data_IF_788249507449
#
_entry.id   IF_788249507449
#
_cell.length_a   1.000
_cell.length_b   1.000
_cell.length_c   1.000
_cell.angle_alpha   90.00
_cell.angle_beta   90.00
_cell.angle_gamma   90.00
#
_symmetry.space_group_name_H-M   'P 1'
#
loop_
_entity.id
_entity.type
_entity.pdbx_description
1 polymer ?
#
# COMPACT_ATOMS: atom_id res chain seq x y z
N UNK A 1 -50.72 23.53 -22.80
CA UNK A 1 -50.49 21.96 -23.35
C UNK A 1 -48.78 21.66 -23.43
N UNK A 2 -48.46 20.61 -22.76
CA UNK A 2 -47.35 19.85 -22.97
C UNK A 2 -47.87 18.36 -23.14
N UNK A 3 -47.34 17.70 -24.01
CA UNK A 3 -48.28 16.19 -23.73
C UNK A 3 -46.17 15.79 -23.47
N UNK A 4 -46.53 14.75 -22.46
CA UNK A 4 -45.22 13.97 -22.05
C UNK A 4 -45.81 12.95 -21.32
N UNK A 5 -46.34 11.86 -21.48
CA UNK A 5 -46.35 10.55 -20.89
C UNK A 5 -46.54 9.39 -21.64
N UNK A 6 -45.76 8.95 -22.43
CA UNK A 6 -45.52 7.77 -23.08
C UNK A 6 -44.48 6.59 -23.66
N UNK A 7 -43.41 7.48 -22.90
CA UNK A 7 -41.83 6.95 -23.25
C UNK A 7 -41.42 5.80 -21.99
N UNK A 8 -42.37 5.52 -20.85
CA UNK A 8 -41.73 5.06 -19.97
C UNK A 8 -42.04 3.42 -19.45
N UNK A 9 -43.58 3.16 -20.28
CA UNK A 9 -43.97 1.71 -19.99
C UNK A 9 -43.16 0.11 -20.92
N UNK A 10 -42.54 0.89 -22.25
CA UNK A 10 -41.64 0.05 -22.65
C UNK A 10 -40.43 -1.19 -22.41
N UNK A 11 -39.57 -0.23 -21.21
CA UNK A 11 -38.46 -1.20 -20.88
C UNK A 11 -38.71 -1.93 -19.42
N UNK A 12 -39.95 -2.36 -19.38
CA UNK A 12 -40.04 -3.14 -18.37
C UNK A 12 -40.46 -4.68 -18.49
N UNK A 13 -40.24 -4.91 -19.92
CA UNK A 13 -40.67 -6.19 -20.29
C UNK A 13 -39.27 -6.89 -20.97
N UNK A 14 -38.18 -6.56 -20.73
CA UNK A 14 -37.03 -7.36 -21.41
C UNK A 14 -36.29 -8.19 -20.36
N UNK A 15 -37.06 -8.45 -18.87
CA UNK A 15 -36.07 -9.07 -17.73
C UNK A 15 -36.15 -10.65 -17.69
N UNK A 16 -37.34 -11.16 -19.07
CA UNK A 16 -37.68 -12.87 -18.79
C UNK A 16 -37.79 -13.59 -19.97
N UNK A 17 -36.06 -13.52 -20.01
CA UNK A 17 -35.52 -15.24 -20.69
C UNK A 17 -33.85 -15.49 -20.67
N UNK A 18 -33.65 -16.22 -19.97
CA UNK A 18 -32.52 -16.45 -19.69
C UNK A 18 -32.23 -17.47 -18.61
N UNK A 19 -32.74 -18.80 -18.78
CA UNK A 19 -32.36 -19.85 -19.02
C UNK A 19 -30.98 -20.27 -17.91
N UNK A 20 -31.82 -21.04 -17.00
CA UNK A 20 -30.51 -22.45 -15.93
C UNK A 20 -29.56 -22.93 -16.84
N UNK A 21 -28.41 -22.30 -16.98
CA UNK A 21 -27.19 -23.14 -17.12
C UNK A 21 -27.00 -23.86 -15.61
N UNK A 22 -27.19 -25.40 -15.78
CA UNK A 22 -26.87 -26.26 -14.46
C UNK A 22 -25.74 -26.76 -14.89
N UNK A 23 -24.35 -26.10 -14.68
CA UNK A 23 -23.07 -26.35 -14.89
C UNK A 23 -22.93 -27.65 -14.00
N UNK A 24 -22.77 -28.54 -14.72
CA UNK A 24 -22.03 -29.94 -13.94
C UNK A 24 -21.07 -29.66 -13.44
N UNK A 25 -20.47 -29.47 -12.03
CA UNK A 25 -19.73 -29.53 -11.43
C UNK A 25 -18.87 -30.87 -11.50
N UNK A 26 -17.50 -31.36 -12.47
CA UNK A 26 -16.55 -32.25 -12.43
C UNK A 26 -16.71 -32.59 -10.99
N UNK A 27 -16.60 -34.00 -10.73
CA UNK A 27 -15.98 -34.55 -9.34
C UNK A 27 -14.81 -34.64 -9.00
N UNK A 28 -14.35 -33.96 -7.87
CA UNK A 28 -13.11 -34.40 -7.45
C UNK A 28 -12.50 -35.59 -7.06
N UNK A 29 -12.10 -35.93 -8.36
CA UNK A 29 -11.40 -37.43 -8.25
C UNK A 29 -10.01 -37.36 -8.50
N UNK A 30 -9.24 -37.77 -7.55
CA UNK A 30 -7.75 -37.69 -7.09
C UNK A 30 -6.95 -37.46 -5.94
N UNK A 31 -7.29 -38.30 -5.09
CA UNK A 31 -6.28 -37.74 -3.76
C UNK A 31 -5.13 -38.67 -4.13
N UNK A 32 -4.33 -37.81 -4.31
CA UNK A 32 -2.53 -38.11 -4.84
C UNK A 32 -2.15 -38.66 -3.79
N UNK A 33 -1.36 -39.43 -3.64
CA UNK A 33 -0.35 -40.25 -2.50
C UNK A 33 0.39 -39.54 -2.27
N UNK A 34 0.35 -38.54 -1.20
CA UNK A 34 1.45 -37.75 -0.51
C UNK A 34 2.50 -38.63 -0.49
N UNK A 35 4.08 -38.26 -1.22
CA UNK A 35 5.31 -39.02 -1.12
C UNK A 35 5.78 -38.61 0.50
N UNK A 36 6.34 -39.37 1.33
CA UNK A 36 7.01 -38.68 1.84
C UNK A 36 8.28 -38.01 1.55
N UNK A 37 7.99 -36.52 1.98
CA UNK A 37 9.30 -35.88 1.39
C UNK A 37 10.73 -36.01 2.33
N UNK A 38 11.40 -36.95 2.11
CA UNK A 38 12.96 -37.14 2.99
C UNK A 38 13.07 -35.99 3.16
N UNK A 39 13.10 -35.20 4.53
CA UNK A 39 13.68 -34.68 5.35
C UNK A 39 15.53 -34.92 5.58
N UNK A 40 15.92 -34.85 4.21
CA UNK A 40 17.07 -35.30 4.68
C UNK A 40 18.34 -34.04 5.74
N UNK A 41 18.41 -34.62 6.89
CA UNK A 41 18.92 -33.45 7.83
C UNK A 41 20.34 -33.09 6.92
N UNK A 42 20.34 -31.65 6.85
CA UNK A 42 21.06 -30.76 6.69
C UNK A 42 21.92 -29.88 8.72
N UNK A 43 22.06 -31.00 9.29
CA UNK A 43 23.50 -30.56 9.81
C UNK A 43 23.36 -29.32 10.07
N UNK A 44 23.18 -29.03 11.50
CA UNK A 44 23.96 -28.15 12.13
C UNK A 44 25.12 -27.33 11.82
N UNK A 45 24.49 -25.93 11.43
CA UNK A 45 25.15 -24.94 10.91
C UNK A 45 24.80 -23.64 11.17
N UNK A 46 23.34 -23.53 11.82
CA UNK A 46 22.43 -22.17 11.93
C UNK A 46 22.24 -21.89 13.34
N UNK A 47 22.97 -22.62 14.59
CA UNK A 47 23.07 -21.74 15.64
C UNK A 47 23.63 -21.11 16.27
N UNK A 48 24.22 -20.63 16.14
CA UNK A 48 25.87 -19.82 16.62
C UNK A 48 25.43 -18.28 16.45
N UNK A 49 24.29 -18.00 15.76
CA UNK A 49 24.56 -16.15 15.60
C UNK A 49 23.47 -15.64 16.38
N UNK A 50 22.46 -16.65 17.54
CA UNK A 50 21.69 -15.75 18.08
C UNK A 50 21.91 -14.88 19.50
N UNK A 51 23.28 -15.36 20.13
CA UNK A 51 23.59 -15.60 21.63
C UNK A 51 24.34 -13.68 21.77
N UNK A 52 24.55 -12.82 20.57
CA UNK A 52 25.59 -11.81 20.42
C UNK A 52 24.62 -10.28 20.15
N UNK A 53 22.94 -10.69 20.57
CA UNK A 53 22.37 -9.58 20.68
C UNK A 53 21.69 -9.16 21.66
N UNK A 54 21.99 -10.16 23.05
CA UNK A 54 21.25 -10.19 24.32
C UNK A 54 22.23 -9.64 25.68
N UNK A 55 22.69 -9.04 25.14
CA UNK A 55 23.90 -8.57 26.35
C UNK A 55 23.76 -6.60 26.64
N UNK A 56 23.40 -6.12 25.71
CA UNK A 56 23.25 -4.78 25.83
C UNK A 56 21.95 -3.74 26.68
N UNK A 57 21.43 -4.62 27.35
CA UNK A 57 20.58 -4.16 27.63
C UNK A 57 20.09 -4.25 29.55
N UNK A 58 21.33 -4.33 29.89
CA UNK A 58 21.65 -4.28 31.34
C UNK A 58 22.36 -2.38 31.91
N UNK A 59 22.52 -1.40 31.30
CA UNK A 59 23.20 -0.26 31.38
C UNK A 59 22.31 -0.13 33.13
N UNK A 60 22.93 0.43 34.39
CA UNK A 60 22.45 0.68 35.24
C UNK A 60 22.19 2.20 35.33
N UNK A 61 21.36 2.52 35.77
CA UNK A 61 20.96 4.11 35.93
C UNK A 61 21.65 4.57 36.25
N UNK A 62 22.75 5.76 35.48
CA UNK A 62 23.12 6.61 36.45
C UNK A 62 22.31 7.77 37.12
N UNK A 63 22.09 6.82 38.49
CA UNK A 63 21.58 7.91 39.59
C UNK A 63 22.83 9.27 39.71
N UNK A 64 22.33 10.30 39.10
CA UNK A 64 22.82 11.58 39.26
C UNK A 64 21.87 12.04 40.34
N UNK A 65 23.17 11.78 41.76
CA UNK A 65 23.00 12.72 42.95
C UNK A 65 21.77 13.50 42.70
N UNK A 66 20.84 13.96 43.46
CA UNK A 66 20.18 15.06 43.75
C UNK A 66 20.81 15.87 44.97
N UNK A 67 21.64 16.51 44.74
CA UNK A 67 22.41 17.77 45.75
C UNK A 67 21.25 18.76 45.84
N UNK A 68 20.64 18.94 46.88
CA UNK A 68 19.28 19.38 47.40
C UNK A 68 19.94 21.12 47.27
N UNK A 69 19.14 22.26 46.46
CA UNK A 69 20.08 23.01 46.17
C UNK A 69 19.70 24.16 47.71
N UNK A 70 20.74 24.20 48.29
CA UNK A 70 20.71 24.83 49.61
C UNK A 70 20.99 26.18 48.96
N UNK A 71 19.88 27.49 49.66
CA UNK A 71 19.67 29.10 49.51
C UNK A 71 18.84 29.31 48.47
N UNK A 72 17.35 29.17 48.97
CA UNK A 72 16.21 30.11 48.73
C UNK A 72 17.02 31.75 48.29
N UNK A 73 17.70 32.03 46.99
CA UNK A 73 17.95 33.74 46.92
C UNK A 73 16.87 34.08 46.78
N UNK A 74 16.77 35.86 47.40
CA UNK A 74 15.33 36.67 46.41
C UNK A 74 15.72 36.97 45.67
N UNK A 75 14.71 36.46 44.51
CA UNK A 75 15.19 37.27 42.68
C UNK A 75 14.90 38.50 43.03
N UNK A 76 16.32 39.17 42.62
CA UNK A 76 16.05 40.65 42.06
C UNK A 76 15.58 40.90 40.97
N UNK A 77 14.62 41.94 41.28
CA UNK A 77 13.90 42.34 40.13
C UNK A 77 14.73 43.05 38.48
N UNK A 78 14.89 42.11 37.98
CA UNK A 78 15.72 42.09 36.21
C UNK A 78 14.73 43.15 36.13
N UNK A 79 15.21 44.48 35.39
CA UNK A 79 14.81 45.84 34.63
C UNK A 79 14.05 45.10 33.49
N UNK A 80 12.84 45.36 33.33
CA UNK A 80 12.30 44.59 31.90
C UNK A 80 12.95 45.43 30.66
N UNK A 81 13.08 44.37 29.78
CA UNK A 81 13.91 44.78 28.31
C UNK A 81 12.81 45.96 27.83
N UNK A 82 11.84 47.23 27.51
CA UNK A 82 12.24 47.80 26.61
C UNK A 82 11.21 47.12 25.64
N UNK A 83 10.19 47.32 26.40
CA UNK A 83 8.78 46.78 24.97
C UNK A 83 8.83 47.56 23.58
N UNK A 84 9.65 47.66 22.82
CA UNK A 84 9.84 48.58 22.16
C UNK A 84 11.06 48.15 20.46
N UNK A 85 10.46 47.47 19.52
CA UNK A 85 11.29 47.43 18.60
C UNK A 85 11.89 45.62 18.60
N UNK A 86 10.97 44.80 18.99
CA UNK A 86 11.17 43.75 18.31
C UNK A 86 10.79 43.78 16.58
N UNK A 87 11.89 44.03 15.72
CA UNK A 87 11.16 43.92 14.54
C UNK A 87 10.70 42.32 14.04
N UNK A 88 9.65 42.93 13.77
CA UNK A 88 8.63 41.92 13.77
C UNK A 88 9.56 41.00 12.16
N UNK A 89 10.49 40.00 12.31
CA UNK A 89 10.74 39.36 11.27
C UNK A 89 9.80 38.53 11.23
N UNK A 90 8.69 38.75 10.75
CA UNK A 90 7.69 37.93 10.04
C UNK A 90 8.02 37.10 8.87
N UNK A 91 8.96 35.89 9.65
CA UNK A 91 9.52 35.06 8.71
C UNK A 91 8.24 34.72 8.00
N UNK A 92 8.35 34.53 6.45
CA UNK A 92 7.21 35.08 5.36
C UNK A 92 6.40 33.16 5.45
N UNK A 93 5.45 33.41 5.94
CA UNK A 93 4.59 32.04 6.44
C UNK A 93 4.74 31.31 4.93
N UNK A 94 5.60 30.08 5.27
CA UNK A 94 5.92 28.94 4.46
C UNK A 94 4.55 28.21 4.77
N UNK A 95 3.85 28.48 3.85
CA UNK A 95 2.45 27.80 4.29
C UNK A 95 1.98 26.41 4.52
N UNK A 96 0.99 26.63 5.75
CA UNK A 96 1.40 25.44 6.60
C UNK A 96 1.22 24.06 6.43
N UNK A 97 2.56 23.37 6.45
CA UNK A 97 3.01 22.12 5.97
C UNK A 97 1.75 21.29 6.33
N UNK A 98 1.29 20.38 5.29
CA UNK A 98 -0.02 19.82 5.50
C UNK A 98 0.75 19.09 6.73
N UNK A 99 -0.04 18.60 7.35
CA UNK A 99 0.16 17.88 8.75
C UNK A 99 0.12 16.64 8.36
N UNK A 100 1.37 15.47 8.24
CA UNK A 100 1.24 14.09 7.92
C UNK A 100 0.32 13.10 8.83
N UNK A 101 -1.13 13.10 9.11
CA UNK A 101 -1.52 12.56 9.89
C UNK A 101 -1.15 10.72 10.02
N UNK A 102 -0.59 10.59 9.13
CA UNK A 102 -0.41 8.94 9.26
C UNK A 102 0.72 8.76 10.09
N UNK A 103 1.06 9.26 10.42
CA UNK A 103 2.39 9.19 11.28
C UNK A 103 2.21 8.97 12.69
N UNK A 104 1.07 9.72 12.56
CA UNK A 104 0.22 9.81 14.36
C UNK A 104 -1.06 8.60 14.16
N UNK A 105 -1.38 8.28 13.12
CA UNK A 105 -2.48 6.79 12.99
C UNK A 105 -1.88 5.98 13.16
N UNK A 106 -0.44 5.54 12.29
CA UNK A 106 0.15 4.51 11.63
C UNK A 106 1.46 4.27 12.26
N UNK A 107 1.85 3.12 13.26
CA UNK A 107 3.48 2.74 13.83
C UNK A 107 3.85 2.38 12.85
N UNK A 108 5.35 2.23 13.11
CA UNK A 108 5.90 1.51 11.99
C UNK A 108 6.79 2.53 10.55
N UNK A 109 5.91 3.71 10.84
CA UNK A 109 5.97 4.45 9.52
C UNK A 109 5.39 3.77 8.14
N UNK A 110 4.20 2.99 8.24
CA UNK A 110 3.04 2.86 7.37
C UNK A 110 2.35 4.15 7.24
N UNK A 111 1.77 4.10 6.20
CA UNK A 111 0.89 5.25 5.76
C UNK A 111 -0.48 5.03 5.70
N UNK A 112 -1.59 5.37 6.55
CA UNK A 112 -2.74 5.59 6.92
C UNK A 112 -4.15 5.85 5.47
N UNK A 113 -4.25 4.82 5.03
CA UNK A 113 -5.05 5.09 3.73
C UNK A 113 -6.37 4.73 3.83
N UNK A 114 -7.48 5.41 3.59
CA UNK A 114 -8.42 5.08 3.73
C UNK A 114 -9.24 4.22 3.12
N UNK A 115 -10.21 3.36 3.79
CA UNK A 115 -10.65 2.01 3.20
C UNK A 115 -12.31 3.01 2.88
N UNK A 116 -12.45 2.16 1.70
CA UNK A 116 -13.67 2.53 0.79
C UNK A 116 -14.57 1.21 0.78
N UNK A 117 -15.64 1.35 1.03
CA UNK A 117 -15.99 -0.17 0.96
C UNK A 117 -16.34 -0.52 -0.22
N UNK A 118 -16.69 0.10 -1.40
CA UNK A 118 -17.24 0.37 -2.71
C UNK A 118 -15.50 0.67 -3.46
N UNK A 119 -15.20 -0.99 -3.94
CA UNK A 119 -13.64 -0.72 -5.10
C UNK A 119 -13.95 -0.85 -6.68
N UNK A 120 -15.11 -0.42 -7.07
CA UNK A 120 -15.58 -0.40 -8.07
C UNK A 120 -15.74 1.79 -8.28
N UNK A 121 -16.17 2.45 -7.18
CA UNK A 121 -16.44 3.72 -7.22
C UNK A 121 -14.86 4.82 -7.20
N UNK A 122 -14.15 4.16 -7.17
CA UNK A 122 -12.79 4.98 -7.02
C UNK A 122 -11.91 5.66 -8.23
N UNK A 123 -13.18 6.70 -8.42
CA UNK A 123 -12.87 7.81 -9.69
C UNK A 123 -11.94 8.96 -9.31
N UNK A 124 -10.64 8.98 -9.78
CA UNK A 124 -9.93 10.03 -9.71
C UNK A 124 -10.48 11.71 -9.17
N UNK A 125 -12.14 11.97 -9.21
CA UNK A 125 -12.43 13.08 -9.09
C UNK A 125 -13.26 12.25 -7.06
N UNK A 126 -13.36 11.24 -6.99
CA UNK A 126 -13.72 10.98 -6.24
C UNK A 126 -12.43 10.80 -4.85
N UNK A 127 -11.30 10.16 -5.37
CA UNK A 127 -9.95 10.58 -4.80
C UNK A 127 -9.92 12.03 -4.31
N UNK A 128 -9.69 12.83 -5.15
CA UNK A 128 -9.64 14.54 -5.24
C UNK A 128 -10.58 15.52 -4.38
N UNK A 129 -12.00 14.44 -3.93
CA UNK A 129 -12.74 15.07 -2.63
C UNK A 129 -12.37 14.64 -1.63
N UNK A 130 -12.36 13.18 -1.60
CA UNK A 130 -11.91 12.50 0.09
C UNK A 130 -10.62 12.98 0.02
N UNK A 131 -9.56 13.14 -0.29
CA UNK A 131 -8.22 13.97 -0.47
C UNK A 131 -8.52 15.28 0.77
N UNK A 132 -9.72 16.34 0.29
CA UNK A 132 -10.14 17.90 0.33
C UNK A 132 -10.99 17.08 1.30
N UNK A 133 -11.80 16.28 1.82
CA UNK A 133 -12.42 15.95 3.26
C UNK A 133 -11.66 15.67 4.00
N UNK A 134 -10.77 14.74 3.92
CA UNK A 134 -9.75 14.60 5.18
C UNK A 134 -9.07 15.45 5.66
N UNK A 135 -9.35 16.53 5.99
CA UNK A 135 -8.37 18.09 6.35
C UNK A 135 -8.35 17.41 8.21
N UNK A 136 -9.65 16.73 8.44
CA UNK A 136 -9.38 16.53 10.00
C UNK A 136 -9.17 15.47 10.13
N UNK A 137 -8.43 15.02 11.88
CA UNK A 137 -8.20 13.76 12.22
C UNK A 137 -9.75 13.23 12.90
N UNK A 138 -10.82 13.77 13.28
CA UNK A 138 -12.12 13.17 12.97
C UNK A 138 -12.51 12.75 11.99
N UNK A 139 -12.25 13.04 10.62
CA UNK A 139 -12.72 12.62 9.37
C UNK A 139 -11.85 11.09 9.04
N UNK A 140 -10.88 11.07 8.87
CA UNK A 140 -10.02 9.86 8.97
C UNK A 140 -10.80 8.65 10.27
N UNK A 141 -10.98 9.04 11.32
CA UNK A 141 -11.80 8.03 12.06
C UNK A 141 -13.11 7.70 11.84
N UNK A 142 -13.94 8.52 10.65
CA UNK A 142 -15.32 8.94 10.20
C UNK A 142 -15.03 7.34 8.92
N UNK A 143 -14.29 7.42 7.98
CA UNK A 143 -14.19 7.08 7.17
C UNK A 143 -13.57 5.49 7.08
N UNK A 144 -12.58 5.84 7.94
CA UNK A 144 -11.78 4.21 8.23
C UNK A 144 -10.55 4.16 7.95
N UNK A 145 -9.79 3.68 8.35
CA UNK A 145 -8.05 3.61 7.71
C UNK A 145 -7.59 2.38 7.68
N UNK A 146 -6.58 1.80 6.58
CA UNK A 146 -5.39 0.62 6.79
C UNK A 146 -4.49 1.26 7.53
N UNK A 147 -3.63 0.63 8.01
CA UNK A 147 -2.41 1.21 7.75
C UNK A 147 -1.60 0.19 6.93
N UNK A 148 -0.88 0.84 6.18
CA UNK A 148 -0.20 0.24 5.18
C UNK A 148 1.01 0.40 4.73
N UNK A 149 2.14 -0.35 4.40
CA UNK A 149 3.91 -0.10 3.72
C UNK A 149 3.82 -0.14 2.62
N UNK A 150 2.89 1.20 1.71
CA UNK A 150 3.49 1.56 0.69
C UNK A 150 5.07 1.01 -0.94
N UNK A 151 5.65 0.70 0.37
CA UNK A 151 7.33 0.47 -0.10
C UNK A 151 7.05 -1.13 -0.42
N UNK A 152 6.35 -1.92 -0.09
CA UNK A 152 6.38 -3.49 -0.04
C UNK A 152 5.11 -3.65 -0.40
N UNK A 153 3.59 -3.00 -0.09
CA UNK A 153 2.81 -3.64 -0.46
C UNK A 153 1.98 -3.62 -1.62
N UNK A 154 1.57 -4.72 -2.04
CA UNK A 154 1.41 -5.54 -3.80
C UNK A 154 0.29 -4.25 -4.13
N UNK A 155 -0.75 -4.64 -3.58
CA UNK A 155 -2.26 -3.66 -3.96
C UNK A 155 -2.19 -2.38 -3.85
N UNK A 156 -1.08 -1.29 -3.31
CA UNK A 156 -1.34 -0.41 -2.77
C UNK A 156 0.03 0.29 -2.91
N UNK A 157 0.89 -0.03 -3.96
CA UNK A 157 2.08 0.49 -4.07
C UNK A 157 2.33 1.50 -4.42
N UNK A 158 3.28 2.49 -3.36
CA UNK A 158 3.69 3.52 -3.88
C UNK A 158 2.83 5.02 -3.37
N UNK A 159 1.13 4.53 -3.07
CA UNK A 159 0.33 5.56 -2.44
C UNK A 159 -0.82 4.57 -2.21
N UNK A 160 -1.73 5.55 -1.47
CA UNK A 160 -3.12 4.54 -1.10
C UNK A 160 -3.64 4.46 -2.33
N UNK A 161 -4.39 3.58 -2.99
CA UNK A 161 -5.45 3.45 -4.19
C UNK A 161 -6.64 4.48 -4.11
N UNK A 162 -7.03 4.30 -2.97
CA UNK A 162 -8.30 5.07 -2.62
C UNK A 162 -8.25 6.46 -3.10
N UNK A 163 -6.70 6.97 -3.07
CA UNK A 163 -6.22 8.59 -3.23
C UNK A 163 -6.44 8.64 -4.55
N UNK A 164 -5.88 7.98 -5.44
CA UNK A 164 -6.01 7.99 -6.84
C UNK A 164 -4.15 8.16 -6.65
N UNK A 165 -3.16 7.83 -5.84
CA UNK A 165 -1.86 8.06 -5.58
C UNK A 165 -0.79 6.66 -5.61
N UNK A 166 -1.18 5.29 -5.14
CA UNK A 166 -1.13 4.02 -5.72
C UNK A 166 -1.54 3.58 -6.78
N UNK A 167 -0.83 2.27 -7.02
CA UNK A 167 -1.37 1.35 -8.31
C UNK A 167 -1.42 0.00 -7.47
N UNK A 168 -2.16 -0.99 -7.98
CA UNK A 168 -1.92 -2.06 -7.52
C UNK A 168 -1.22 -2.78 -8.56
N UNK A 169 0.38 -3.38 -8.34
CA UNK A 169 0.87 -4.08 -9.20
C UNK A 169 0.72 -5.68 -9.76
N UNK A 170 -0.25 -6.37 -8.94
CA UNK A 170 -1.34 -7.45 -9.26
C UNK A 170 -1.61 -7.55 -10.53
N UNK A 171 -2.16 -6.53 -11.19
CA UNK A 171 -3.22 -6.40 -12.27
C UNK A 171 -2.22 -5.95 -13.32
N UNK A 172 -1.08 -6.43 -12.99
CA UNK A 172 -0.21 -5.80 -14.48
C UNK A 172 -0.37 -6.73 -15.90
N UNK A 173 -0.89 -6.55 -16.83
CA UNK A 173 -1.02 -7.29 -17.88
C UNK A 173 0.61 -8.61 -18.02
N UNK A 174 0.08 -9.30 -18.11
CA UNK A 174 0.68 -10.26 -18.41
C UNK A 174 1.90 -10.98 -17.92
N UNK A 175 1.89 -10.08 -16.34
CA UNK A 175 3.14 -10.33 -15.90
C UNK A 175 2.46 -11.78 -15.06
N UNK A 176 3.38 -12.56 -14.67
CA UNK A 176 3.27 -13.88 -13.67
C UNK A 176 3.80 -13.79 -12.40
N UNK A 177 4.83 -12.83 -11.68
CA UNK A 177 5.43 -12.66 -10.32
C UNK A 177 5.77 -11.12 -10.69
N UNK A 178 4.96 -10.21 -9.46
CA UNK A 178 5.33 -9.08 -9.10
C UNK A 178 5.40 -8.56 -7.99
N UNK A 179 6.27 -7.84 -7.67
CA UNK A 179 6.19 -6.96 -6.50
C UNK A 179 5.86 -5.35 -6.38
N UNK A 180 6.58 -4.78 -5.57
CA UNK A 180 6.45 -3.54 -4.90
C UNK A 180 7.47 -3.04 -4.40
N UNK A 181 8.78 -2.50 -4.43
CA UNK A 181 10.16 -2.03 -3.87
C UNK A 181 10.15 -0.64 -4.23
N UNK A 182 10.53 -0.26 -3.02
CA UNK A 182 10.35 1.24 -2.57
C UNK A 182 9.30 1.90 -3.41
N UNK A 183 7.87 1.76 -3.16
CA UNK A 183 7.00 2.25 -4.07
C UNK A 183 7.12 1.88 -5.42
N UNK A 184 7.50 1.33 -6.03
CA UNK A 184 7.25 1.34 -7.28
C UNK A 184 7.35 0.14 -7.95
N UNK A 185 6.30 -0.57 -8.76
CA UNK A 185 6.11 -2.02 -8.98
C UNK A 185 6.95 -2.53 -10.19
N UNK A 186 7.63 -3.62 -9.29
CA UNK A 186 8.99 -4.65 -10.48
C UNK A 186 8.09 -5.72 -10.92
N UNK A 187 8.32 -5.84 -12.11
CA UNK A 187 8.11 -7.83 -12.94
C UNK A 187 8.98 -8.40 -12.76
N UNK A 188 9.25 -9.49 -12.10
CA UNK A 188 9.92 -10.47 -11.52
C UNK A 188 9.86 -11.39 -12.86
N UNK A 189 8.62 -11.61 -13.41
CA UNK A 189 8.63 -12.74 -14.46
C UNK A 189 7.47 -12.44 -15.42
N UNK A 190 6.54 -12.98 -16.60
CA UNK A 190 5.60 -12.20 -17.16
C UNK A 190 5.61 -13.83 -17.72
N UNK A 191 4.41 -14.01 -18.52
CA UNK A 191 3.65 -15.50 -18.86
C UNK A 191 4.63 -15.42 -20.73
N UNK A 192 4.43 -16.34 -20.78
CA UNK A 192 4.89 -17.01 -21.88
C UNK A 192 4.33 -16.20 -22.91
N UNK A 193 5.79 -16.27 -24.35
CA UNK A 193 5.57 -15.35 -25.38
C UNK A 193 5.34 -13.97 -24.91
N UNK A 194 6.26 -13.30 -23.52
CA UNK A 194 6.26 -11.77 -22.75
C UNK A 194 7.91 -11.92 -22.23
N UNK A 195 8.26 -10.66 -22.45
CA UNK A 195 9.73 -10.44 -22.32
C UNK A 195 9.57 -9.37 -21.13
N UNK A 196 10.28 -9.18 -19.94
CA UNK A 196 10.19 -8.07 -19.00
C UNK A 196 10.61 -7.04 -19.93
N UNK A 197 9.89 -5.61 -20.01
CA UNK A 197 10.34 -4.37 -20.27
C UNK A 197 12.12 -3.87 -19.55
N UNK A 198 12.36 -3.28 -20.43
CA UNK A 198 13.77 -2.76 -19.77
C UNK A 198 13.59 -1.77 -18.71
N UNK A 199 12.00 -0.94 -18.32
CA UNK A 199 11.87 -0.43 -16.88
C UNK A 199 11.39 -1.46 -15.98
N UNK A 200 11.15 -2.31 -16.36
CA UNK A 200 10.79 -3.73 -15.33
C UNK A 200 9.12 -3.41 -15.10
N UNK A 201 8.76 -2.20 -15.32
CA UNK A 201 7.15 -2.52 -14.86
C UNK A 201 6.17 -2.87 -15.67
N UNK A 202 6.52 -3.45 -17.00
CA UNK A 202 5.26 -4.35 -17.73
C UNK A 202 6.43 -5.31 -19.08
N UNK A 203 5.75 -6.42 -19.37
CA UNK A 203 5.62 -7.13 -19.74
C UNK A 203 5.41 -6.88 -21.44
N UNK A 204 6.22 -7.14 -22.37
CA UNK A 204 6.40 -6.53 -23.56
C UNK A 204 6.03 -8.26 -24.14
N UNK A 205 5.46 -7.93 -25.51
CA UNK A 205 5.84 -9.58 -26.71
C UNK A 205 7.08 -9.70 -26.62
N UNK A 206 7.65 -11.07 -26.46
CA UNK A 206 8.69 -11.04 -27.13
C UNK A 206 8.86 -11.64 -28.85
N UNK A 207 9.74 -10.68 -29.06
CA UNK A 207 10.04 -10.56 -30.92
C UNK A 207 10.31 -12.46 -31.46
N UNK A 208 11.36 -13.21 -30.26
CA UNK A 208 11.57 -14.40 -30.82
C UNK A 208 10.47 -15.51 -30.37
N UNK A 209 9.73 -15.35 -29.91
CA UNK A 209 8.64 -16.74 -29.34
C UNK A 209 7.90 -16.62 -30.96
N UNK A 210 7.47 -15.75 -31.50
CA UNK A 210 6.99 -16.12 -32.81
C UNK A 210 8.01 -16.76 -34.05
N UNK A 211 9.20 -17.21 -33.66
CA UNK A 211 9.69 -18.20 -34.13
C UNK A 211 10.53 -19.62 -33.91
N UNK A 212 9.79 -19.65 -32.84
CA UNK A 212 9.77 -21.12 -31.78
C UNK A 212 8.50 -21.95 -31.59
N UNK A 213 7.45 -21.14 -32.23
CA UNK A 213 6.03 -21.98 -32.65
C UNK A 213 6.08 -22.56 -34.19
N UNK A 214 7.37 -21.79 -35.18
CA UNK A 214 7.48 -22.29 -36.40
C UNK A 214 8.16 -23.58 -36.41
N UNK A 215 9.01 -23.68 -35.38
CA UNK A 215 10.22 -24.65 -35.94
C UNK A 215 9.91 -25.66 -34.96
N UNK A 216 8.92 -26.17 -34.54
CA UNK A 216 7.99 -27.08 -33.68
C UNK A 216 6.81 -27.53 -34.47
N UNK A 217 6.23 -27.40 -35.27
CA UNK A 217 5.40 -27.88 -36.13
C UNK A 217 5.65 -28.15 -37.70
N UNK A 218 7.55 -27.96 -37.76
CA UNK A 218 7.79 -28.50 -39.34
C UNK A 218 8.80 -29.75 -39.20
N UNK A 219 8.47 -30.29 -37.83
CA UNK A 219 9.15 -32.09 -38.19
C UNK A 219 8.40 -32.93 -37.62
N UNK A 220 7.36 -32.91 -38.50
CA UNK A 220 6.73 -34.03 -38.35
C UNK A 220 6.21 -34.88 -39.64
N UNK A 221 7.20 -34.24 -41.19
CA UNK A 221 6.69 -35.46 -41.91
C UNK A 221 8.31 -36.05 -42.62
#
# INVERSE_FOLDING_TARGET
MPRLTHGFLLLLLALATATSFVAAFPAPGGARPLQPIAVRAATAAAAAQLKKSERAYLQPANIRKLEAPTKLQPRQATPSKRMGQRRRNVKRDTAPKKKDYSSFLCPGGAVACPVVDDPEGITSESAATLEASLTALADWFRVGFECIELDSELNQCGGCLALGKGRDCSAIDNARHTGCEKGTCVVFSCTAGYTISDDRSTCVRSPDEAVSVQHSFGRLM
#
